data_IF_630409475865
#
_entry.id   IF_630409475865
#
_cell.length_a   1.000
_cell.length_b   1.000
_cell.length_c   1.000
_cell.angle_alpha   90.00
_cell.angle_beta   90.00
_cell.angle_gamma   90.00
#
_symmetry.space_group_name_H-M   'P 1'
#
loop_
_entity.id
_entity.type
_entity.pdbx_description
1 polymer ?
#
# COMPACT_ATOMS: atom_id res chain seq x y z
N UNK A 1 -35.37 -9.02 -3.31
CA UNK A 1 -34.16 -9.23 -2.65
C UNK A 1 -33.02 -9.06 -2.77
N UNK A 2 -31.58 -7.77 -3.19
CA UNK A 2 -30.62 -8.06 -3.26
C UNK A 2 -30.34 -8.43 -2.32
N UNK A 3 -29.73 -9.53 -1.60
CA UNK A 3 -28.26 -10.40 -0.53
C UNK A 3 -27.74 -8.98 -0.51
N UNK A 4 -27.57 -8.35 0.77
CA UNK A 4 -26.52 -7.32 0.84
C UNK A 4 -25.18 -7.68 0.73
N UNK A 5 -24.62 -7.41 0.28
CA UNK A 5 -23.12 -7.59 -0.50
C UNK A 5 -22.63 -7.61 0.17
N UNK A 6 -21.68 -8.66 1.25
CA UNK A 6 -21.10 -8.73 2.74
C UNK A 6 -19.97 -7.47 2.85
N UNK A 7 -20.10 -6.56 3.24
CA UNK A 7 -19.01 -5.75 2.48
C UNK A 7 -17.40 -6.49 2.81
N UNK A 8 -16.80 -6.74 2.16
CA UNK A 8 -15.04 -7.04 2.42
C UNK A 8 -14.22 -6.31 3.39
N UNK A 9 -13.85 -6.75 4.49
CA UNK A 9 -13.13 -6.57 5.60
C UNK A 9 -11.40 -6.19 5.37
N UNK A 10 -11.13 -5.81 5.07
CA UNK A 10 -9.64 -5.20 4.57
C UNK A 10 -8.94 -5.13 5.97
N UNK A 11 -7.76 -6.01 6.09
CA UNK A 11 -6.95 -6.35 7.32
C UNK A 11 -5.71 -6.43 7.23
N UNK A 12 -4.48 -5.79 7.78
CA UNK A 12 -3.36 -5.25 7.66
C UNK A 12 -2.90 -5.40 9.32
N UNK A 13 -1.61 -6.32 9.19
CA UNK A 13 -0.83 -6.24 10.19
C UNK A 13 0.49 -6.08 10.09
N UNK A 14 1.40 -5.53 11.34
CA UNK A 14 2.34 -5.82 11.23
C UNK A 14 2.98 -7.73 11.66
N UNK A 15 3.95 -8.03 11.02
CA UNK A 15 4.50 -9.15 11.45
C UNK A 15 4.15 -9.83 12.57
N UNK A 16 4.37 -9.05 13.99
CA UNK A 16 4.88 -9.30 15.52
C UNK A 16 2.84 -9.10 15.63
N UNK A 17 1.87 -8.96 15.02
CA UNK A 17 1.08 -8.42 15.04
C UNK A 17 0.63 -7.58 16.40
N UNK A 18 1.30 -6.90 17.17
CA UNK A 18 2.06 -5.84 17.77
C UNK A 18 0.30 -4.52 17.28
N UNK A 19 0.51 -4.43 16.08
CA UNK A 19 -0.30 -3.32 15.80
C UNK A 19 -0.93 -3.71 14.30
N UNK A 20 -2.40 -3.24 14.05
CA UNK A 20 -3.14 -4.01 12.95
C UNK A 20 -4.17 -2.47 12.71
N UNK A 21 -4.49 -3.07 11.11
CA UNK A 21 -5.53 -2.22 11.14
C UNK A 21 -6.97 -2.47 10.20
N UNK A 22 -8.11 -2.68 10.38
CA UNK A 22 -9.50 -3.17 9.58
C UNK A 22 -9.86 -1.53 8.64
N UNK A 23 -10.26 -2.10 7.79
CA UNK A 23 -11.10 -1.30 6.36
C UNK A 23 -12.91 -2.04 6.30
N UNK A 24 -13.68 -1.44 6.37
CA UNK A 24 -15.12 -1.98 5.90
C UNK A 24 -15.56 -1.12 4.72
N UNK A 25 -14.43 -0.69 3.88
CA UNK A 25 -15.14 0.12 2.51
C UNK A 25 -13.92 -0.04 1.69
N UNK A 26 -14.34 -0.15 0.29
CA UNK A 26 -13.70 -0.49 -0.93
C UNK A 26 -12.67 0.24 -1.15
N UNK A 27 -11.31 -0.30 -1.49
CA UNK A 27 -10.26 0.43 -2.13
C UNK A 27 -10.44 1.54 -2.93
N UNK A 28 -9.81 2.70 -2.72
CA UNK A 28 -10.19 3.76 -3.88
C UNK A 28 -8.87 3.67 -4.64
N UNK A 29 -8.26 2.88 -4.70
CA UNK A 29 -6.62 2.55 -5.84
C UNK A 29 -5.88 1.73 -5.27
N UNK A 30 -4.80 1.15 -6.04
CA UNK A 30 -3.61 0.01 -5.99
C UNK A 30 -2.56 0.20 -7.04
N UNK A 31 -1.51 0.30 -7.03
CA UNK A 31 -0.48 0.73 -7.34
C UNK A 31 0.56 0.11 -7.06
N UNK A 32 1.48 0.11 -8.08
CA UNK A 32 3.22 -0.56 -8.04
C UNK A 32 4.35 0.19 -7.69
N UNK A 33 4.52 1.26 -6.86
CA UNK A 33 5.68 1.99 -6.98
C UNK A 33 7.15 1.42 -6.92
N UNK A 34 8.15 2.28 -7.77
CA UNK A 34 9.50 1.78 -8.10
C UNK A 34 10.52 2.67 -7.37
N UNK A 35 9.83 3.90 -7.00
CA UNK A 35 10.63 5.02 -6.61
C UNK A 35 11.80 4.65 -5.49
N UNK A 36 12.98 4.92 -5.68
CA UNK A 36 14.17 4.63 -4.92
C UNK A 36 13.85 4.98 -3.26
N UNK A 37 12.72 6.09 -2.74
CA UNK A 37 12.34 5.90 -1.65
C UNK A 37 11.48 4.55 -1.12
N UNK A 38 10.39 3.96 -2.25
CA UNK A 38 9.93 2.75 -1.53
C UNK A 38 10.85 1.58 -1.77
N UNK A 39 11.32 1.29 -2.43
CA UNK A 39 12.68 0.18 -2.40
C UNK A 39 13.74 0.48 -1.52
N UNK A 40 13.86 1.28 -1.05
CA UNK A 40 14.74 1.85 0.52
C UNK A 40 14.49 1.29 1.67
N UNK A 41 12.95 2.10 1.61
CA UNK A 41 12.45 1.73 3.17
C UNK A 41 11.71 0.25 2.98
N UNK A 42 11.35 -0.48 1.91
CA UNK A 42 11.14 -1.78 1.74
C UNK A 42 11.33 -2.77 2.31
N UNK A 43 13.12 -2.74 0.99
CA UNK A 43 14.05 -3.01 1.09
C UNK A 43 13.94 -4.22 -0.08
N UNK A 44 12.98 -3.69 -0.99
CA UNK A 44 11.81 -4.84 -1.97
C UNK A 44 12.59 -3.81 -3.20
N UNK A 45 12.38 -4.71 -4.64
CA UNK A 45 12.69 -4.12 -6.02
C UNK A 45 11.31 -2.24 -5.99
N UNK A 46 10.06 -3.39 -5.37
CA UNK A 46 9.26 -2.05 -5.42
C UNK A 46 8.04 -2.31 -4.19
N UNK A 47 7.01 -1.26 -4.10
CA UNK A 47 6.12 -1.46 -3.29
C UNK A 47 4.82 -1.57 -4.04
N UNK A 48 4.15 -1.95 -3.31
CA UNK A 48 2.62 -2.35 -3.66
C UNK A 48 1.29 -1.33 -2.90
N UNK A 49 0.82 -0.59 -3.28
CA UNK A 49 -0.32 0.23 -1.73
C UNK A 49 -1.87 0.43 -2.70
N UNK A 50 -1.88 -0.18 -1.56
CA UNK A 50 -3.52 0.60 -1.34
C UNK A 50 -3.90 1.79 -1.13
N UNK A 51 -4.90 2.08 -1.26
CA UNK A 51 -5.53 3.14 -0.93
C UNK A 51 -7.07 3.03 -0.18
N UNK A 52 -6.71 3.15 0.81
CA UNK A 52 -8.08 3.09 1.73
C UNK A 52 -8.61 4.06 1.93
N UNK A 53 -9.91 4.46 2.16
CA UNK A 53 -10.16 5.74 2.97
C UNK A 53 -10.10 5.54 4.23
N UNK A 54 -9.78 6.95 4.43
CA UNK A 54 -9.49 6.94 5.92
C UNK A 54 -10.38 6.91 7.24
N UNK A 55 -11.62 7.34 6.74
CA UNK A 55 -12.67 7.48 7.89
C UNK A 55 -13.20 6.13 7.93
N UNK A 56 -12.94 4.86 7.43
CA UNK A 56 -13.41 3.71 7.11
C UNK A 56 -12.23 2.96 7.74
N UNK A 57 -11.08 3.47 8.22
CA UNK A 57 -9.98 2.66 8.76
C UNK A 57 -10.00 3.08 10.20
N UNK A 58 -9.91 1.48 10.68
CA UNK A 58 -9.40 1.88 12.31
C UNK A 58 -8.35 0.71 12.66
N UNK A 59 -7.39 1.52 13.60
CA UNK A 59 -5.90 1.38 13.25
C UNK A 59 -5.87 0.55 15.05
N UNK A 60 -5.60 -0.28 15.40
CA UNK A 60 -5.32 -1.15 17.10
C UNK A 60 -3.40 -1.11 17.07
N UNK A 61 -3.42 -0.84 18.14
CA UNK A 61 -2.04 -0.99 18.48
C UNK A 61 -0.72 0.45 18.52
N UNK A 62 -1.46 1.02 18.77
CA UNK A 62 -0.79 2.60 17.72
C UNK A 62 0.60 2.63 18.60
N UNK A 63 0.52 2.57 19.41
CA UNK A 63 1.39 2.74 21.23
C UNK A 63 2.61 1.60 20.36
N UNK A 64 2.61 0.81 19.59
CA UNK A 64 3.68 -0.43 19.21
C UNK A 64 4.10 0.56 17.31
N UNK A 65 3.62 2.09 17.33
CA UNK A 65 4.05 1.91 16.21
C UNK A 65 5.02 3.27 16.09
N UNK A 66 5.96 3.37 15.52
CA UNK A 66 7.15 4.48 15.00
C UNK A 66 6.40 5.37 13.66
N UNK A 67 7.16 6.45 13.62
CA UNK A 67 7.24 7.24 12.84
C UNK A 67 7.99 8.16 12.26
N UNK A 68 8.23 7.51 10.87
CA UNK A 68 9.32 8.47 9.90
C UNK A 68 8.97 9.27 8.56
N UNK A 69 9.24 10.74 8.71
CA UNK A 69 8.64 11.54 7.69
C UNK A 69 9.50 11.72 7.04
N UNK A 70 10.07 10.94 5.76
CA UNK A 70 10.86 10.87 4.70
C UNK A 70 10.39 12.13 3.75
N UNK A 71 9.37 12.83 3.51
CA UNK A 71 9.26 14.23 3.23
C UNK A 71 8.18 14.71 3.66
N UNK A 72 8.25 16.50 3.29
CA UNK A 72 7.75 17.22 4.12
C UNK A 72 5.54 17.10 4.03
N UNK A 73 6.03 16.12 2.82
CA UNK A 73 4.07 15.60 2.93
C UNK A 73 4.21 14.52 3.36
N UNK A 74 5.26 13.71 3.41
CA UNK A 74 4.99 11.81 3.93
C UNK A 74 4.96 11.69 5.05
N UNK A 75 4.31 11.24 5.74
CA UNK A 75 4.65 10.04 6.92
C UNK A 75 4.35 8.64 6.70
N UNK A 76 5.24 7.72 7.01
CA UNK A 76 5.04 6.49 7.52
C UNK A 76 5.51 6.18 8.85
N UNK A 77 4.33 4.89 9.16
CA UNK A 77 3.92 4.24 10.00
C UNK A 77 4.58 2.62 10.06
N UNK A 78 5.44 2.33 11.33
CA UNK A 78 5.77 0.71 10.92
C UNK A 78 6.13 0.58 12.32
N UNK A 79 5.96 -0.55 12.62
CA UNK A 79 5.87 -1.16 13.97
C UNK A 79 7.53 -1.11 14.61
N UNK A 80 7.44 -0.54 15.86
CA UNK A 80 8.77 -0.73 16.22
C UNK A 80 9.46 -1.57 16.78
N UNK A 81 8.33 -2.69 16.88
CA UNK A 81 9.00 -3.80 17.41
C UNK A 81 9.42 -5.12 16.35
N UNK A 82 9.09 -5.06 15.14
CA UNK A 82 9.48 -5.60 14.34
C UNK A 82 10.46 -5.13 12.90
N UNK A 83 9.37 -4.12 12.65
CA UNK A 83 9.67 -3.17 11.66
C UNK A 83 8.94 -3.28 10.48
N UNK A 84 7.82 -4.23 10.77
CA UNK A 84 6.65 -3.97 9.66
C UNK A 84 6.36 -2.43 9.63
N UNK A 85 6.55 -2.46 8.03
CA UNK A 85 5.25 -0.45 7.57
C UNK A 85 4.04 -1.50 7.82
N UNK A 86 3.37 -0.76 8.36
CA UNK A 86 1.27 -0.75 8.21
C UNK A 86 0.92 0.07 7.12
N UNK A 87 1.32 1.51 7.87
CA UNK A 87 0.58 2.67 6.51
C UNK A 87 1.52 3.86 6.49
N UNK A 88 0.92 4.83 5.65
CA UNK A 88 1.21 6.05 5.51
C UNK A 88 0.24 6.89 5.55
N UNK A 89 0.56 8.45 5.36
CA UNK A 89 0.07 9.14 5.23
C UNK A 89 0.52 10.64 4.49
N UNK A 90 -0.10 11.21 3.21
CA UNK A 90 0.12 12.11 2.35
C UNK A 90 -0.90 13.36 2.54
N UNK A 91 0.08 14.37 3.38
CA UNK A 91 -0.88 15.77 3.74
C UNK A 91 -1.23 16.36 2.21
N UNK A 92 -1.19 15.40 1.19
CA UNK A 92 -1.72 16.23 -0.06
C UNK A 92 -2.86 15.20 -0.41
N UNK A 93 -3.05 14.17 0.09
CA UNK A 93 -4.42 13.66 0.05
C UNK A 93 -4.84 13.04 1.49
N UNK A 94 -5.63 14.09 2.21
CA UNK A 94 -5.76 13.77 3.82
C UNK A 94 -6.85 12.63 4.11
N UNK A 95 -7.58 12.47 3.03
CA UNK A 95 -8.84 11.38 3.09
C UNK A 95 -8.27 9.80 2.75
N UNK A 96 -6.81 9.86 2.46
CA UNK A 96 -6.62 8.45 2.13
C UNK A 96 -5.51 7.96 3.22
N UNK A 97 -5.50 6.48 3.53
CA UNK A 97 -4.46 5.76 4.13
C UNK A 97 -4.01 5.01 3.02
N UNK A 98 -2.57 5.21 2.89
CA UNK A 98 -2.08 4.18 2.32
C UNK A 98 -1.32 2.68 3.11
N UNK A 99 -1.79 1.95 2.13
CA UNK A 99 -1.36 0.84 2.98
C UNK A 99 -0.60 -0.21 1.88
N UNK A 100 0.82 -0.91 2.43
CA UNK A 100 1.84 -1.45 1.62
C UNK A 100 0.83 -3.09 1.48
N UNK A 101 0.51 -3.34 0.40
CA UNK A 101 -0.21 -4.93 0.02
C UNK A 101 0.67 -5.96 0.60
N UNK A 102 1.63 -5.88 0.73
CA UNK A 102 2.04 -7.15 1.73
C UNK A 102 1.90 -7.01 3.02
N UNK A 103 1.23 -6.11 4.08
CA UNK A 103 0.91 -6.28 4.92
C UNK A 103 -0.54 -6.95 5.00
N UNK A 104 -0.82 -7.10 4.01
CA UNK A 104 -2.62 -7.17 4.01
C UNK A 104 -2.53 -8.81 4.39
N UNK A 105 -3.77 -9.32 5.38
CA UNK A 105 -4.13 -10.21 5.75
C UNK A 105 -4.97 -11.50 4.58
N UNK A 106 -4.56 -12.44 4.71
CA UNK A 106 -5.78 -13.52 3.70
C UNK A 106 -6.80 -13.52 4.24
N UNK A 107 -7.94 -14.44 3.39
CA UNK A 107 -8.95 -15.19 4.36
C UNK A 107 -9.11 -15.39 5.24
N UNK A 108 -8.08 -16.56 5.92
CA UNK A 108 -8.13 -17.07 6.71
C UNK A 108 -7.67 -16.53 8.11
N UNK A 109 -7.07 -15.18 7.65
CA UNK A 109 -7.18 -14.50 9.06
C UNK A 109 -7.97 -12.86 9.01
N UNK A 110 -9.01 -13.32 8.39
CA UNK A 110 -10.43 -12.13 8.52
C UNK A 110 -9.60 -10.90 7.13
N UNK A 111 -8.71 -11.29 6.28
CA UNK A 111 -8.69 -10.28 5.13
C UNK A 111 -9.92 -10.57 4.11
N UNK A 112 -9.15 -9.72 3.01
CA UNK A 112 -9.84 -9.88 1.56
C UNK A 112 -9.58 -11.60 1.05
N UNK A 113 -10.71 -11.71 0.32
CA UNK A 113 -10.99 -13.15 -0.38
C UNK A 113 -9.64 -12.14 -1.77
N UNK A 114 -9.10 -13.58 -2.41
CA UNK A 114 -8.20 -13.15 -3.48
C UNK A 114 -9.02 -12.19 -4.66
N UNK A 115 -10.14 -12.67 -5.27
CA UNK A 115 -11.23 -12.03 -6.29
C UNK A 115 -11.23 -10.58 -5.80
N UNK A 116 -11.39 -10.47 -4.61
CA UNK A 116 -12.32 -8.88 -4.10
C UNK A 116 -11.16 -7.64 -4.22
N UNK A 117 -9.27 -7.99 -4.80
CA UNK A 117 -8.60 -7.55 -4.79
C UNK A 117 -8.79 -6.43 -5.89
N UNK A 118 -8.64 -4.84 -5.94
CA UNK A 118 -8.34 -4.25 -7.12
C UNK A 118 -7.80 -4.53 -8.25
N UNK A 119 -7.85 -4.17 -9.82
CA UNK A 119 -6.54 -4.34 -10.32
C UNK A 119 -5.50 -3.00 -10.04
N UNK A 120 -4.43 -3.35 -10.11
CA UNK A 120 -3.14 -2.43 -9.96
C UNK A 120 -3.61 -1.17 -11.21
N UNK A 121 -3.47 -0.08 -11.12
CA UNK A 121 -3.65 0.81 -12.17
C UNK A 121 -2.36 1.06 -12.98
N UNK A 122 -1.37 0.40 -12.64
CA UNK A 122 0.08 0.43 -13.52
C UNK A 122 1.14 0.35 -12.26
N UNK A 123 2.40 0.30 -12.89
CA UNK A 123 3.41 0.44 -12.50
C UNK A 123 3.95 2.23 -12.42
N UNK A 124 4.64 2.70 -11.65
CA UNK A 124 4.59 4.06 -11.59
C UNK A 124 5.93 4.35 -11.12
N UNK A 125 7.10 5.41 -11.29
CA UNK A 125 8.82 5.47 -11.40
C UNK A 125 9.47 4.75 -11.12
N UNK A 126 9.10 4.26 -13.02
CA UNK A 126 9.74 3.15 -13.75
C UNK A 126 11.03 3.60 -13.83
N UNK A 127 11.44 4.64 -14.04
CA UNK A 127 12.72 5.54 -14.27
C UNK A 127 13.48 4.91 -13.48
N UNK A 128 12.94 4.70 -11.58
CA UNK A 128 14.27 4.78 -10.50
C UNK A 128 14.31 3.56 -10.28
N UNK A 129 13.62 2.66 -11.35
CA UNK A 129 13.72 0.72 -10.93
C UNK A 129 14.48 0.26 -11.00
N UNK A 130 14.45 -0.90 -9.84
CA UNK A 130 15.70 -1.70 -9.67
C UNK A 130 16.47 -2.19 -10.77
N UNK A 131 17.88 -2.21 -11.24
CA UNK A 131 18.50 -2.38 -11.89
C UNK A 131 18.94 -4.02 -12.20
N UNK A 132 18.65 -4.46 -10.85
CA UNK A 132 18.58 -5.92 -10.86
C UNK A 132 16.80 -6.74 -10.96
N UNK A 133 16.06 -6.07 -11.28
CA UNK A 133 15.34 -6.94 -11.99
C UNK A 133 14.17 -6.47 -13.00
N UNK A 134 14.09 -7.25 -13.79
CA UNK A 134 13.14 -7.04 -14.67
C UNK A 134 11.39 -6.41 -14.75
N UNK A 135 10.82 -5.61 -15.16
CA UNK A 135 9.29 -4.93 -14.97
C UNK A 135 8.26 -6.46 -15.47
N UNK A 136 7.48 -6.82 -14.72
CA UNK A 136 6.57 -7.66 -14.82
C UNK A 136 6.10 -7.49 -16.14
N UNK A 137 5.78 -8.60 -17.01
CA UNK A 137 4.83 -8.24 -18.02
C UNK A 137 3.56 -8.76 -17.81
N UNK A 138 2.98 -7.93 -17.38
CA UNK A 138 1.51 -8.13 -16.18
C UNK A 138 0.33 -6.83 -17.54
N UNK A 139 0.34 -6.84 -18.29
CA UNK A 139 0.06 -5.61 -19.19
C UNK A 139 -0.16 -4.47 -18.43
N UNK A 140 0.06 -4.32 -17.38
CA UNK A 140 -0.55 -2.77 -16.79
C UNK A 140 0.82 -1.25 -17.48
N UNK A 141 -0.13 -0.67 -17.49
CA UNK A 141 1.03 0.65 -17.74
C UNK A 141 2.08 0.88 -16.94
N UNK A 142 3.05 1.82 -17.53
CA UNK A 142 3.97 1.54 -17.07
C UNK A 142 4.74 2.88 -17.21
N UNK A 143 4.73 3.98 -16.03
CA UNK A 143 4.94 5.49 -15.79
C UNK A 143 6.62 5.19 -15.47
N UNK A 144 7.10 6.58 -15.57
CA UNK A 144 8.35 7.26 -15.07
C UNK A 144 8.55 8.72 -15.41
N UNK A 145 9.78 8.93 -15.89
CA UNK A 145 10.05 9.98 -15.82
C UNK A 145 10.42 10.91 -14.57
N UNK A 146 10.55 12.27 -14.48
CA UNK A 146 11.36 13.08 -13.78
C UNK A 146 10.03 12.83 -12.53
N UNK A 147 8.93 13.20 -12.43
CA UNK A 147 7.96 13.20 -12.42
C UNK A 147 6.93 11.72 -11.75
N UNK A 148 7.78 10.71 -12.12
CA UNK A 148 7.24 9.33 -11.75
C UNK A 148 6.33 8.94 -12.57
N UNK A 149 5.45 9.59 -13.09
CA UNK A 149 4.07 9.65 -13.53
C UNK A 149 3.72 9.99 -15.11
N UNK A 150 4.71 10.06 -15.57
CA UNK A 150 4.53 10.28 -16.93
C UNK A 150 4.61 9.00 -17.58
N UNK A 151 4.02 8.79 -18.50
CA UNK A 151 3.80 7.53 -19.93
C UNK A 151 5.35 6.98 -20.38
N UNK A 152 5.92 6.13 -20.51
CA UNK A 152 7.00 5.48 -20.89
C UNK A 152 6.72 5.01 -22.14
N UNK A 153 7.42 5.34 -23.41
CA UNK A 153 7.25 4.56 -24.47
C UNK A 153 7.69 2.60 -24.02
N UNK A 154 6.71 2.12 -25.10
CA UNK A 154 6.82 0.56 -25.37
C UNK A 154 7.74 0.16 -25.83
#
# INVERSE_FOLDING_TARGET
MNPMKELTTWRAACYCGAASLSCRAAPRGFMHCHCGQCRRLSGGAFSSWLSLPGEAVQIQGQAALREFAPTANGRRFFCGHCGSHLYTLDSRMPEIIGVPAGAVLGPEAGGPAVDAWPCASGHYFCSDGAPWVALPEDGLPRRGGVDGMSPLPD
#
